data_IF_563957094586
#
_entry.id   IF_563957094586
#
_cell.length_a   1.000
_cell.length_b   1.000
_cell.length_c   1.000
_cell.angle_alpha   90.00
_cell.angle_beta   90.00
_cell.angle_gamma   90.00
#
_symmetry.space_group_name_H-M   'P 1'
#
loop_
_entity.id
_entity.type
_entity.pdbx_description
1 polymer ?
#
# COMPACT_ATOMS: atom_id res chain seq x y z
N UNK A 1 0.39 -20.60 3.00
CA UNK A 1 -0.50 -19.71 1.70
C UNK A 1 -0.44 -18.67 2.41
N UNK A 2 -0.14 -17.37 2.17
CA UNK A 2 0.59 -15.91 1.98
C UNK A 2 -1.59 -15.40 2.56
N UNK A 3 -1.64 -14.83 3.75
CA UNK A 3 -2.19 -14.17 4.61
C UNK A 3 -2.55 -12.40 4.03
N UNK A 4 -3.09 -12.12 3.46
CA UNK A 4 -3.76 -10.59 2.87
C UNK A 4 -3.97 -9.91 4.32
N UNK A 5 -3.71 -8.47 3.70
CA UNK A 5 -3.72 -7.10 4.82
C UNK A 5 -5.68 -7.68 5.39
N UNK A 6 -6.36 -7.82 4.31
CA UNK A 6 -8.05 -8.01 4.96
C UNK A 6 -8.36 -8.86 5.90
N UNK A 7 -7.41 -9.97 5.64
CA UNK A 7 -7.98 -11.27 6.57
C UNK A 7 -7.18 -10.59 8.01
N UNK A 8 -6.49 -9.59 8.04
CA UNK A 8 -5.44 -9.80 9.37
C UNK A 8 -5.69 -8.83 9.61
N UNK A 9 -6.62 -7.79 9.21
CA UNK A 9 -7.48 -6.67 9.52
C UNK A 9 -8.52 -6.59 10.10
N UNK A 10 -9.44 -7.95 9.36
CA UNK A 10 -11.08 -8.06 10.21
C UNK A 10 -10.06 -8.68 11.64
N UNK A 11 -8.84 -9.69 11.81
CA UNK A 11 -8.71 -10.29 13.14
C UNK A 11 -8.10 -8.91 13.77
N UNK A 12 -7.37 -7.79 13.54
CA UNK A 12 -7.58 -7.11 14.29
C UNK A 12 -8.81 -6.00 14.70
N UNK A 13 -9.37 -6.03 13.71
CA UNK A 13 -10.93 -5.24 14.03
C UNK A 13 -11.91 -6.48 15.39
N UNK A 14 -11.76 -7.69 14.72
CA UNK A 14 -11.96 -8.43 15.94
C UNK A 14 -11.49 -8.67 17.68
N UNK A 15 -10.46 -8.39 17.47
CA UNK A 15 -9.51 -8.14 18.38
C UNK A 15 -10.11 -6.75 19.37
N UNK A 16 -10.05 -6.11 18.91
CA UNK A 16 -10.45 -4.57 19.36
C UNK A 16 -11.89 -4.49 19.88
N UNK A 17 -12.50 -5.30 19.72
CA UNK A 17 -13.79 -5.32 19.84
C UNK A 17 -13.95 -6.30 21.64
N UNK A 18 -12.95 -7.08 21.86
CA UNK A 18 -12.99 -7.67 23.05
C UNK A 18 -12.81 -6.96 24.36
N UNK A 19 -13.72 -7.14 25.49
CA UNK A 19 -13.52 -6.27 26.56
C UNK A 19 -12.52 -6.50 27.75
N UNK A 20 -11.73 -7.29 27.55
CA UNK A 20 -10.29 -7.49 28.37
C UNK A 20 -9.44 -6.70 28.36
N UNK A 21 -9.22 -5.91 27.66
CA UNK A 21 -7.97 -4.53 27.46
C UNK A 21 -8.21 -4.04 28.93
N UNK A 22 -6.90 -3.52 29.14
CA UNK A 22 -6.75 -2.57 30.77
C UNK A 22 -7.72 -1.70 31.01
N UNK A 23 -7.97 -1.84 32.27
CA UNK A 23 -8.84 -0.90 32.97
C UNK A 23 -8.68 0.27 33.76
N UNK A 24 -7.01 0.83 33.52
CA UNK A 24 -6.86 1.94 33.13
C UNK A 24 -7.22 2.70 32.51
N UNK A 25 -7.45 4.03 33.16
CA UNK A 25 -8.54 4.92 32.54
C UNK A 25 -7.64 5.71 31.03
N UNK A 26 -6.50 5.62 31.42
CA UNK A 26 -5.56 5.93 29.49
C UNK A 26 -5.56 5.12 28.95
N UNK A 27 -5.78 3.85 28.87
CA UNK A 27 -5.58 2.80 28.15
C UNK A 27 -7.04 2.49 27.92
N UNK A 28 -8.18 2.69 27.90
CA UNK A 28 -9.57 2.44 28.05
C UNK A 28 -9.94 3.96 27.42
N UNK A 29 -9.09 5.18 27.31
CA UNK A 29 -9.57 6.21 26.16
C UNK A 29 -8.88 5.77 25.01
N UNK A 30 -7.34 5.78 24.65
CA UNK A 30 -6.90 5.02 23.41
C UNK A 30 -7.54 3.64 23.12
N UNK A 31 -8.07 2.71 23.32
CA UNK A 31 -8.62 1.48 22.94
C UNK A 31 -9.96 2.08 22.44
N UNK A 32 -11.04 2.74 23.40
CA UNK A 32 -12.35 3.48 22.20
C UNK A 32 -12.29 3.61 21.23
N UNK A 33 -11.23 4.64 21.30
CA UNK A 33 -10.33 5.81 19.81
C UNK A 33 -9.73 4.86 19.03
N UNK A 34 -9.47 3.42 19.31
CA UNK A 34 -9.20 2.41 18.37
C UNK A 34 -10.13 1.75 17.84
N UNK A 35 -11.07 1.40 18.79
CA UNK A 35 -12.44 0.86 17.81
C UNK A 35 -12.55 1.51 16.86
N UNK A 36 -13.11 2.82 16.92
CA UNK A 36 -13.53 4.08 16.13
C UNK A 36 -12.24 3.98 15.14
N UNK A 37 -11.25 3.85 14.75
CA UNK A 37 -10.36 4.41 14.25
C UNK A 37 -9.74 2.17 13.19
N UNK A 38 -10.23 1.77 13.37
CA UNK A 38 -9.97 0.34 12.93
C UNK A 38 -11.55 -0.12 12.41
N UNK A 39 -12.39 0.96 12.13
CA UNK A 39 -13.54 0.26 11.45
C UNK A 39 -13.38 -0.88 10.14
N UNK A 40 -15.16 -1.41 9.85
CA UNK A 40 -15.21 -2.11 8.79
C UNK A 40 -15.00 -1.94 7.39
N UNK A 41 -14.95 -0.25 7.61
CA UNK A 41 -14.61 -0.31 6.15
C UNK A 41 -13.15 0.56 5.95
N UNK A 42 -11.93 0.19 6.83
CA UNK A 42 -10.36 0.51 6.90
C UNK A 42 -10.41 1.52 8.13
N UNK A 43 -9.15 2.13 7.92
CA UNK A 43 -8.88 3.24 8.84
C UNK A 43 -9.89 4.65 8.95
N UNK A 44 -10.54 5.17 9.73
CA UNK A 44 -11.08 6.00 9.93
C UNK A 44 -10.35 7.41 10.61
N UNK A 45 -10.16 8.34 9.77
CA UNK A 45 -9.67 9.38 9.46
C UNK A 45 -9.31 10.53 10.59
N UNK A 46 -11.17 10.44 11.65
CA UNK A 46 -11.19 11.22 12.77
C UNK A 46 -10.62 10.71 13.47
N UNK A 47 -10.09 10.01 13.70
CA UNK A 47 -9.33 9.21 14.77
C UNK A 47 -7.46 9.01 14.52
N UNK A 48 -7.66 9.67 13.36
CA UNK A 48 -6.30 9.61 12.77
C UNK A 48 -4.83 10.08 13.87
N UNK A 49 -4.96 10.65 14.76
CA UNK A 49 -4.37 11.18 15.94
C UNK A 49 -3.85 9.78 16.77
N UNK A 50 -4.54 8.81 17.16
CA UNK A 50 -5.15 7.91 17.64
C UNK A 50 -3.46 7.50 17.63
N UNK A 51 -2.79 6.77 16.54
CA UNK A 51 -1.77 6.03 16.03
C UNK A 51 -0.25 7.20 16.86
N UNK A 52 -0.10 8.37 16.79
CA UNK A 52 0.38 9.51 17.28
C UNK A 52 0.52 9.25 18.81
N UNK A 53 -1.16 9.04 19.70
CA UNK A 53 -1.22 9.69 21.13
C UNK A 53 -0.66 7.90 21.74
N UNK A 54 -0.75 6.36 20.64
CA UNK A 54 -0.45 5.81 21.08
C UNK A 54 1.47 5.31 21.43
N UNK A 55 2.09 5.92 20.10
CA UNK A 55 3.23 6.22 20.01
C UNK A 55 3.77 7.15 20.83
N UNK A 56 3.24 8.16 21.27
CA UNK A 56 3.48 9.28 22.54
C UNK A 56 3.64 8.44 24.19
N UNK A 57 2.48 7.88 24.42
CA UNK A 57 2.14 6.87 25.52
C UNK A 57 2.97 6.27 25.89
N UNK A 58 3.49 5.31 24.43
CA UNK A 58 4.47 4.47 24.63
C UNK A 58 5.43 5.12 25.12
N UNK A 59 6.33 5.94 24.51
CA UNK A 59 7.70 6.56 24.57
C UNK A 59 7.26 7.29 25.90
N UNK A 60 6.94 7.56 26.20
CA UNK A 60 6.64 7.78 27.77
C UNK A 60 6.89 7.12 28.43
N UNK A 61 6.01 5.68 28.44
CA UNK A 61 6.60 4.84 29.69
C UNK A 61 7.94 4.21 29.61
N UNK A 62 8.81 3.87 28.39
CA UNK A 62 10.16 4.45 27.86
C UNK A 62 10.67 5.46 28.55
N UNK A 63 10.64 6.55 29.16
CA UNK A 63 11.62 7.46 29.37
C UNK A 63 11.55 7.27 30.93
N UNK A 64 10.00 6.54 31.29
CA UNK A 64 10.08 6.15 32.80
C UNK A 64 10.59 4.69 33.44
N UNK A 65 11.64 4.06 32.39
CA UNK A 65 11.94 2.77 32.55
C UNK A 65 10.87 1.51 32.25
N UNK A 66 9.96 1.86 31.56
CA UNK A 66 9.10 0.60 30.97
C UNK A 66 9.47 0.22 29.47
N UNK A 67 9.58 -0.91 28.75
CA UNK A 67 10.27 -0.89 27.90
C UNK A 67 8.34 -1.04 27.03
N UNK A 68 8.59 -1.21 25.56
CA UNK A 68 7.27 -1.22 24.81
C UNK A 68 6.47 -2.40 25.05
N UNK A 69 7.38 -4.03 25.49
CA UNK A 69 6.64 -5.04 25.82
C UNK A 69 5.49 -4.58 27.14
N UNK A 70 6.19 -4.28 28.11
CA UNK A 70 5.62 -4.80 29.24
C UNK A 70 4.42 -3.44 29.28
N UNK A 71 4.27 -2.38 28.70
CA UNK A 71 3.07 -1.19 28.39
C UNK A 71 2.56 -1.75 27.40
N UNK A 72 2.30 -2.60 26.23
CA UNK A 72 1.87 -3.37 25.16
C UNK A 72 0.80 -4.81 26.21
N UNK A 73 1.44 -4.94 27.32
CA UNK A 73 0.59 -6.24 27.79
C UNK A 73 -0.33 -5.12 28.70
N UNK A 74 0.06 -4.46 29.26
CA UNK A 74 -0.93 -3.59 30.63
C UNK A 74 -1.83 -3.01 29.78
N UNK A 75 -1.57 -2.72 28.72
CA UNK A 75 -2.82 -2.05 27.56
C UNK A 75 -4.00 -3.50 27.59
N UNK A 76 -3.46 -4.28 27.15
CA UNK A 76 -3.91 -5.45 26.63
C UNK A 76 -4.56 -6.13 27.80
N UNK A 77 -4.80 -5.91 29.17
CA UNK A 77 -5.47 -5.98 30.28
C UNK A 77 -4.87 -7.47 30.92
N UNK A 78 -3.04 -7.80 30.59
CA UNK A 78 -2.00 -8.39 31.20
C UNK A 78 -0.98 -7.53 32.11
N UNK A 79 -0.38 -8.58 33.12
CA UNK A 79 0.81 -8.02 33.71
C UNK A 79 1.61 -8.92 32.84
N UNK A 80 2.60 -8.15 32.92
CA UNK A 80 4.03 -8.67 32.14
C UNK A 80 4.96 -9.82 33.35
N UNK A 81 4.42 -9.93 33.93
CA UNK A 81 4.84 -11.11 35.09
C UNK A 81 5.70 -12.30 34.61
N UNK A 82 6.85 -11.87 34.30
CA UNK A 82 7.76 -13.18 33.60
C UNK A 82 8.25 -13.64 35.16
N UNK A 83 8.06 -15.02 35.95
CA UNK A 83 8.64 -15.67 36.73
C UNK A 83 8.83 -17.08 36.70
N UNK A 84 9.01 -17.41 35.54
CA UNK A 84 9.24 -19.22 35.19
C UNK A 84 9.62 -19.43 34.21
N UNK A 85 10.56 -20.13 33.25
CA UNK A 85 10.96 -21.06 32.73
C UNK A 85 8.84 -21.43 32.01
N UNK A 86 8.85 -21.29 30.77
CA UNK A 86 7.57 -22.27 30.29
C UNK A 86 6.66 -21.00 30.06
N UNK A 87 6.60 -19.71 30.51
CA UNK A 87 5.09 -19.09 30.46
C UNK A 87 5.12 -18.56 28.94
N UNK A 88 3.44 -18.86 28.61
CA UNK A 88 2.71 -19.02 27.05
C UNK A 88 2.15 -17.95 27.28
N UNK A 89 1.90 -16.64 25.99
CA UNK A 89 1.07 -15.83 25.39
C UNK A 89 -0.20 -17.17 24.70
N UNK A 90 -1.48 -16.79 25.34
CA UNK A 90 -2.40 -17.62 24.79
C UNK A 90 -2.78 -16.74 23.33
N UNK A 91 -3.76 -17.50 22.74
CA UNK A 91 -4.04 -16.64 21.15
C UNK A 91 -5.16 -15.76 21.12
N UNK A 92 -5.28 -15.92 22.34
CA UNK A 92 -6.73 -14.37 22.61
C UNK A 92 -5.83 -12.95 23.56
N UNK A 93 -4.57 -13.24 24.04
CA UNK A 93 -3.80 -12.43 24.51
C UNK A 93 -2.82 -11.51 23.34
N UNK A 94 -2.51 -12.51 22.46
CA UNK A 94 -1.28 -12.76 21.56
C UNK A 94 -2.62 -11.58 20.01
N UNK A 95 -3.99 -12.10 19.79
CA UNK A 95 -4.46 -10.97 19.02
C UNK A 95 -5.15 -9.99 19.83
N UNK A 96 -5.23 -9.32 20.77
CA UNK A 96 -4.96 -8.32 21.61
C UNK A 96 -3.40 -7.15 21.67
N UNK A 97 -2.61 -8.01 21.88
CA UNK A 97 -1.13 -7.55 21.72
C UNK A 97 -0.88 -6.95 19.85
N UNK A 98 -1.20 -8.00 19.38
CA UNK A 98 -1.30 -7.86 17.62
C UNK A 98 -2.07 -6.57 17.28
N UNK A 99 -3.66 -6.71 17.66
CA UNK A 99 -3.95 -5.05 17.27
C UNK A 99 -3.41 -4.30 17.70
N UNK A 100 -2.76 -3.88 18.80
CA UNK A 100 -2.01 -2.57 19.53
C UNK A 100 -0.73 -2.56 18.86
N UNK A 101 -0.08 -3.15 18.13
CA UNK A 101 1.34 -3.69 17.68
C UNK A 101 0.95 -3.23 16.25
N UNK A 102 -0.09 -3.93 15.76
CA UNK A 102 0.23 -3.28 14.39
C UNK A 102 -0.96 -1.53 14.48
N UNK A 103 -1.63 -1.48 15.35
CA UNK A 103 -1.89 -0.04 15.20
C UNK A 103 -0.49 1.16 15.46
N UNK A 104 0.60 0.34 16.53
CA UNK A 104 1.31 1.19 16.81
C UNK A 104 2.23 1.62 15.69
N UNK A 105 2.46 0.61 14.83
CA UNK A 105 2.99 0.69 13.35
C UNK A 105 2.32 1.61 12.19
N UNK A 106 1.01 1.66 12.24
CA UNK A 106 -0.19 2.63 11.18
C UNK A 106 0.31 4.05 11.37
N UNK A 107 0.40 4.48 9.99
CA UNK A 107 0.56 6.11 9.87
C UNK A 107 -0.41 6.40 8.85
N UNK A 108 -0.90 7.47 9.37
CA UNK A 108 -1.60 8.13 8.53
C UNK A 108 -0.43 9.56 7.99
N UNK A 109 -0.46 8.97 6.78
CA UNK A 109 0.15 10.13 5.84
C UNK A 109 0.03 11.12 4.63
N UNK A 110 -1.31 11.29 5.07
CA UNK A 110 -1.98 12.80 4.42
C UNK A 110 -3.20 12.10 3.46
N UNK A 111 -3.53 13.59 4.06
CA UNK A 111 -5.41 13.89 3.23
C UNK A 111 -5.20 14.74 2.20
N UNK A 112 -5.76 14.30 0.96
CA UNK A 112 -5.72 15.40 0.17
C UNK A 112 -7.34 15.48 -0.67
N UNK A 113 -8.14 16.18 -0.58
CA UNK A 113 -9.81 16.64 -0.84
C UNK A 113 -10.13 15.00 0.11
N UNK A 114 -10.95 14.25 -0.90
CA UNK A 114 -11.57 12.89 0.10
C UNK A 114 -10.70 11.56 0.10
N UNK A 115 -9.75 12.21 -0.87
CA UNK A 115 -8.30 10.85 -0.27
C UNK A 115 -7.58 10.83 1.06
N UNK A 116 -7.42 9.66 1.37
CA UNK A 116 -6.86 9.14 2.64
C UNK A 116 -5.93 8.38 2.65
N UNK A 117 -4.38 8.49 2.50
CA UNK A 117 -3.27 7.42 2.43
C UNK A 117 -3.07 7.42 3.93
N UNK A 118 -3.13 5.98 3.95
CA UNK A 118 -2.42 4.93 5.21
C UNK A 118 -1.22 4.69 4.69
N UNK A 119 -0.16 4.43 5.68
CA UNK A 119 0.95 3.44 5.65
C UNK A 119 1.16 2.38 6.88
N UNK A 120 1.07 1.27 6.53
CA UNK A 120 1.08 0.06 7.69
C UNK A 120 2.65 -0.58 7.31
N UNK A 121 3.24 -0.16 8.14
CA UNK A 121 5.14 -0.53 8.33
C UNK A 121 5.45 -1.94 9.25
N UNK A 122 5.15 -2.84 9.28
CA UNK A 122 5.22 -3.88 10.88
C UNK A 122 6.79 -3.96 10.78
N UNK A 123 6.96 -3.89 11.82
CA UNK A 123 8.44 -4.15 12.51
C UNK A 123 9.25 -5.76 11.24
N UNK A 124 9.98 -5.64 10.74
CA UNK A 124 11.10 -6.37 10.22
C UNK A 124 10.99 -8.36 10.62
N UNK A 125 11.07 -8.34 12.14
CA UNK A 125 11.46 -9.23 13.26
C UNK A 125 10.19 -10.27 12.75
N UNK A 126 9.31 -9.97 12.40
CA UNK A 126 7.94 -10.02 11.86
C UNK A 126 7.81 -10.94 10.39
N UNK A 127 7.61 -12.17 10.70
CA UNK A 127 7.51 -12.61 9.33
C UNK A 127 5.88 -13.68 8.95
N UNK A 128 5.19 -13.06 9.86
CA UNK A 128 3.25 -12.94 9.46
C UNK A 128 2.61 -11.73 10.61
N UNK A 129 1.85 -11.55 10.35
CA UNK A 129 0.59 -10.39 10.59
C UNK A 129 0.68 -10.55 12.27
N UNK A 130 1.05 -9.28 12.97
CA UNK A 130 1.30 -9.68 14.46
C UNK A 130 -0.01 -10.16 15.32
N UNK A 131 -1.07 -10.13 14.53
CA UNK A 131 -2.16 -11.11 15.28
C UNK A 131 -2.13 -12.22 15.22
N UNK A 132 -1.50 -12.60 13.91
CA UNK A 132 -0.86 -14.55 13.76
C UNK A 132 0.08 -14.76 14.65
N UNK A 133 1.21 -14.55 14.88
CA UNK A 133 2.48 -13.61 15.40
C UNK A 133 2.90 -13.85 16.70
N UNK A 134 1.62 -13.66 17.47
CA UNK A 134 2.20 -12.95 19.24
C UNK A 134 1.58 -13.95 20.02
N UNK A 135 1.49 -15.29 19.71
CA UNK A 135 0.68 -16.45 20.59
C UNK A 135 2.47 -17.13 20.68
N UNK A 136 2.26 -18.03 21.52
CA UNK A 136 3.38 -18.66 22.13
C UNK A 136 4.52 -18.65 23.33
N UNK A 137 5.49 -18.67 22.75
CA UNK A 137 6.71 -18.14 24.45
C UNK A 137 6.88 -17.36 24.42
N UNK A 138 7.02 -16.59 25.93
CA UNK A 138 6.59 -15.16 26.20
C UNK A 138 7.87 -14.23 25.73
N UNK A 139 8.88 -14.65 26.27
CA UNK A 139 10.14 -14.36 25.94
C UNK A 139 10.27 -14.38 24.26
N UNK A 140 9.84 -14.45 23.03
CA UNK A 140 9.69 -14.35 21.52
C UNK A 140 8.76 -13.77 21.42
N UNK A 141 7.56 -13.37 22.13
CA UNK A 141 6.20 -12.48 21.85
C UNK A 141 7.14 -10.70 22.53
N UNK A 142 7.67 -10.86 23.90
CA UNK A 142 8.32 -9.71 24.12
C UNK A 142 9.38 -9.28 23.24
N UNK A 143 10.11 -9.64 22.90
CA UNK A 143 11.45 -9.47 21.81
C UNK A 143 10.39 -9.11 20.85
N UNK A 144 9.65 -9.46 19.58
CA UNK A 144 8.74 -8.74 18.57
C UNK A 144 7.86 -7.41 19.28
N UNK A 145 7.75 -7.60 20.53
CA UNK A 145 6.39 -6.12 21.09
C UNK A 145 7.64 -5.03 21.50
N UNK A 146 9.05 -5.75 21.40
CA UNK A 146 9.84 -5.08 21.83
C UNK A 146 10.43 -3.94 20.39
N UNK A 147 10.25 -5.21 19.44
CA UNK A 147 10.85 -4.49 17.98
C UNK A 147 10.05 -3.21 17.55
N UNK A 148 11.20 -2.57 16.82
CA UNK A 148 10.59 -1.50 16.54
C UNK A 148 11.30 -0.78 14.61
N UNK A 149 12.01 -1.89 14.56
CA UNK A 149 13.08 -1.66 13.13
C UNK A 149 12.13 -2.24 11.54
N UNK A 150 10.84 -0.80 11.59
CA UNK A 150 9.98 -1.42 10.43
C UNK A 150 10.52 -1.23 9.16
N UNK A 151 9.79 -2.21 8.26
CA UNK A 151 10.21 -2.29 6.71
C UNK A 151 10.47 -0.72 6.34
N UNK A 152 9.45 0.39 6.21
CA UNK A 152 9.61 1.49 5.27
C UNK A 152 10.29 2.31 6.60
N UNK A 153 11.57 3.36 6.45
CA UNK A 153 11.94 4.66 6.82
C UNK A 153 10.53 5.59 6.84
N UNK A 154 11.47 6.15 7.72
CA UNK A 154 10.13 8.16 7.53
C UNK A 154 10.55 8.38 6.16
N UNK A 155 11.75 8.20 5.20
CA UNK A 155 11.80 9.04 3.99
C UNK A 155 11.16 8.55 3.05
N UNK A 156 11.31 7.12 2.85
CA UNK A 156 9.97 6.01 2.10
C UNK A 156 8.61 6.39 2.45
N UNK A 157 8.34 6.36 3.57
CA UNK A 157 6.60 6.94 4.22
C UNK A 157 6.51 8.15 3.36
N UNK A 158 7.40 9.33 3.41
CA UNK A 158 7.03 10.30 2.67
C UNK A 158 7.14 10.37 1.60
N UNK A 159 7.82 9.46 1.13
CA UNK A 159 7.63 9.17 -0.88
C UNK A 159 6.95 8.62 -1.11
N UNK A 160 5.63 7.70 -0.43
CA UNK A 160 4.61 6.97 -0.57
C UNK A 160 3.79 7.98 -0.45
N UNK A 161 3.08 8.70 1.06
CA UNK A 161 2.77 9.97 0.25
C UNK A 161 2.62 10.68 -0.40
N UNK A 162 3.75 10.96 -1.47
CA UNK A 162 2.99 12.03 -2.41
C UNK A 162 3.45 11.20 -3.94
N UNK A 163 3.26 9.96 -3.63
CA UNK A 163 3.19 9.12 -5.08
C UNK A 163 1.77 8.61 -5.74
N UNK A 164 1.20 8.43 -4.49
CA UNK A 164 -0.46 8.78 -4.96
C UNK A 164 -0.94 10.10 -5.47
N UNK A 165 -1.09 11.55 -5.27
CA UNK A 165 -0.94 12.65 -5.53
C UNK A 165 -0.67 13.02 -6.89
N UNK A 166 0.80 12.38 -7.06
CA UNK A 166 1.40 12.74 -8.23
C UNK A 166 0.61 11.23 -9.15
N UNK A 167 0.54 10.63 -8.96
CA UNK A 167 -0.49 9.49 -9.79
C UNK A 167 -1.52 10.29 -10.22
N UNK A 168 -2.65 10.74 -8.90
CA UNK A 168 -3.96 11.20 -9.26
C UNK A 168 -3.81 12.53 -10.62
N UNK A 169 -2.82 13.10 -10.24
CA UNK A 169 -2.65 14.04 -11.61
C UNK A 169 -2.10 13.54 -13.05
N UNK A 170 -1.25 12.52 -12.99
CA UNK A 170 -0.97 11.98 -14.17
C UNK A 170 -2.33 11.23 -14.79
N UNK A 171 -2.98 10.54 -13.86
CA UNK A 171 -4.47 10.50 -14.26
C UNK A 171 -5.07 11.31 -15.19
N UNK A 172 -5.20 12.45 -14.06
CA UNK A 172 -6.26 13.60 -14.57
C UNK A 172 -5.39 13.80 -15.92
N UNK A 173 -4.22 13.99 -16.48
CA UNK A 173 -3.88 14.59 -17.66
C UNK A 173 -4.22 13.51 -18.50
N UNK A 174 -4.20 12.22 -18.14
CA UNK A 174 -4.64 11.06 -18.87
C UNK A 174 -5.82 10.95 -19.57
N UNK A 175 -6.50 11.59 -18.49
CA UNK A 175 -8.34 11.87 -18.80
C UNK A 175 -8.22 12.87 -20.19
N UNK A 176 -7.66 13.77 -19.74
CA UNK A 176 -7.80 14.85 -20.85
C UNK A 176 -7.33 14.61 -22.33
N UNK A 177 -6.32 13.91 -22.18
CA UNK A 177 -5.68 13.21 -23.74
C UNK A 177 -6.43 12.36 -23.90
N UNK A 178 -7.30 11.02 -23.22
CA UNK A 178 -7.94 10.05 -23.60
C UNK A 178 -9.55 10.96 -24.09
N UNK A 179 -10.26 11.92 -23.11
CA UNK A 179 -10.98 12.52 -23.61
C UNK A 179 -11.07 13.03 -24.92
N UNK A 180 -10.44 13.66 -25.39
CA UNK A 180 -10.16 14.35 -26.57
C UNK A 180 -9.57 13.42 -27.63
N UNK A 181 -9.50 12.53 -28.06
CA UNK A 181 -8.47 11.67 -29.06
C UNK A 181 -8.54 12.52 -30.94
N UNK A 182 -9.70 13.10 -30.75
CA UNK A 182 -9.29 13.71 -32.44
C UNK A 182 -8.34 14.63 -32.47
N UNK A 183 -7.97 15.29 -31.35
CA UNK A 183 -6.89 16.10 -31.61
C UNK A 183 -5.07 15.65 -31.86
N UNK A 184 -5.04 16.09 -32.84
CA UNK A 184 -3.53 15.50 -33.15
C UNK A 184 -2.74 14.86 -32.72
N UNK A 185 -2.26 15.77 -31.36
CA UNK A 185 -1.39 15.62 -30.25
C UNK A 185 -1.79 14.50 -29.21
N UNK A 186 -3.16 14.34 -28.89
CA UNK A 186 -3.92 13.44 -28.28
C UNK A 186 -3.81 12.14 -28.88
N UNK A 187 -4.32 12.16 -30.42
CA UNK A 187 -4.02 11.07 -30.90
C UNK A 187 -2.46 10.73 -31.22
N UNK A 188 -1.55 10.77 -31.46
CA UNK A 188 -0.46 10.73 -31.61
C UNK A 188 0.29 10.46 -30.22
N UNK A 189 -0.01 10.61 -29.14
CA UNK A 189 0.47 9.98 -27.82
C UNK A 189 -0.74 8.91 -27.43
N UNK A 190 -1.82 8.55 -27.84
CA UNK A 190 -2.67 7.44 -27.84
C UNK A 190 -1.87 6.52 -28.41
N UNK A 191 -1.54 6.75 -29.77
CA UNK A 191 -1.24 5.72 -31.31
C UNK A 191 -0.07 5.38 -30.69
N UNK A 192 1.20 5.74 -29.92
CA UNK A 192 2.19 5.85 -29.37
C UNK A 192 2.44 4.70 -28.41
N UNK A 193 0.90 3.98 -27.16
CA UNK A 193 1.28 3.69 -26.61
C UNK A 193 0.18 2.17 -26.49
N UNK A 194 -0.36 2.79 -28.08
CA UNK A 194 -1.72 1.57 -27.50
C UNK A 194 -1.74 0.83 -29.43
N UNK A 195 -1.12 1.75 -30.27
CA UNK A 195 -1.25 0.97 -31.79
C UNK A 195 -0.33 0.26 -32.47
N UNK A 196 -0.54 -1.19 -32.62
CA UNK A 196 0.37 -1.25 -33.54
C UNK A 196 0.08 -1.38 -35.30
N UNK A 197 0.88 -2.43 -36.21
CA UNK A 197 1.01 -2.26 -37.66
C UNK A 197 -0.38 -2.44 -38.20
N UNK A 198 -1.34 -2.92 -37.42
CA UNK A 198 -2.44 -3.65 -37.97
C UNK A 198 -3.64 -1.85 -37.71
N UNK A 199 -3.70 -1.23 -36.46
CA UNK A 199 -4.06 -0.67 -35.93
C UNK A 199 -4.90 0.80 -37.03
N UNK A 200 -5.88 0.90 -37.11
CA UNK A 200 -6.87 2.00 -37.66
C UNK A 200 -6.53 3.46 -36.77
N UNK A 201 -7.49 4.10 -37.21
CA UNK A 201 -7.75 5.74 -36.55
C UNK A 201 -9.24 5.58 -35.31
N UNK A 202 -10.23 4.69 -36.01
CA UNK A 202 -11.36 4.11 -35.09
C UNK A 202 -10.36 3.64 -34.32
N UNK A 203 -9.54 2.71 -34.59
CA UNK A 203 -9.01 1.82 -33.62
C UNK A 203 -8.60 2.73 -31.95
N UNK A 204 -7.90 3.62 -32.41
CA UNK A 204 -7.23 4.81 -31.46
C UNK A 204 -8.64 5.49 -31.02
N UNK A 205 -9.47 5.88 -31.41
CA UNK A 205 -10.95 6.17 -30.67
C UNK A 205 -11.21 5.45 -29.72
N UNK A 206 -11.33 4.00 -30.45
CA UNK A 206 -12.01 3.04 -29.41
C UNK A 206 -10.77 2.76 -27.81
N UNK A 207 -9.89 2.96 -28.58
CA UNK A 207 -8.79 2.62 -26.84
C UNK A 207 -8.37 3.36 -25.84
N UNK A 208 -8.94 4.74 -26.92
CA UNK A 208 -8.90 6.09 -26.12
C UNK A 208 -10.45 6.33 -24.85
N UNK A 209 -11.38 5.93 -25.47
CA UNK A 209 -12.42 5.45 -24.56
C UNK A 209 -12.54 4.72 -23.58
N UNK A 210 -11.78 3.47 -24.29
CA UNK A 210 -11.43 2.51 -23.02
C UNK A 210 -10.75 3.01 -22.41
N UNK A 211 -9.57 3.40 -22.10
CA UNK A 211 -8.60 4.56 -21.25
C UNK A 211 -9.28 5.52 -20.67
N UNK A 212 -10.01 6.60 -21.13
CA UNK A 212 -10.71 7.17 -20.20
C UNK A 212 -11.81 6.60 -19.23
N UNK A 213 -12.47 5.86 -19.99
CA UNK A 213 -13.75 4.73 -19.12
C UNK A 213 -12.91 4.17 -17.33
N UNK A 214 -11.52 3.85 -18.22
CA UNK A 214 -11.15 3.21 -17.09
C UNK A 214 -10.04 3.95 -16.09
N UNK A 215 -9.34 5.68 -16.59
CA UNK A 215 -8.71 6.16 -15.45
C UNK A 215 -9.94 7.01 -15.10
N UNK A 216 -11.00 7.16 -15.29
CA UNK A 216 -12.43 7.62 -14.18
C UNK A 216 -12.27 6.74 -13.34
N UNK A 217 -12.29 5.40 -13.53
CA UNK A 217 -12.27 4.42 -11.96
C UNK A 217 -10.94 4.72 -11.10
N UNK A 218 -10.35 4.60 -11.69
CA UNK A 218 -8.45 4.63 -11.02
C UNK A 218 -9.10 6.41 -10.35
N UNK A 219 -9.01 7.42 -11.07
CA UNK A 219 -9.30 8.90 -10.14
C UNK A 219 -10.08 9.05 -9.38
N UNK A 220 -11.24 8.11 -9.10
CA UNK A 220 -12.25 8.08 -8.05
C UNK A 220 -11.87 7.79 -6.94
N UNK A 221 -11.28 6.27 -6.96
CA UNK A 221 -10.34 5.83 -5.64
C UNK A 221 -9.16 6.77 -5.43
N UNK A 222 -8.44 7.36 -6.16
CA UNK A 222 -7.56 8.74 -6.16
C UNK A 222 -7.97 9.65 -5.55
N UNK A 223 -9.26 10.23 -5.44
CA UNK A 223 -10.00 11.41 -4.94
C UNK A 223 -11.03 10.96 -3.39
N UNK A 224 -11.39 10.66 -3.33
CA UNK A 224 -12.57 9.66 -2.73
C UNK A 224 -12.51 8.63 -1.30
N UNK A 225 -11.63 7.44 -1.92
CA UNK A 225 -11.18 6.62 -1.42
C UNK A 225 -10.19 6.45 -0.50
N UNK A 226 -9.64 5.47 0.31
CA UNK A 226 -8.65 5.41 1.41
C UNK A 226 -7.55 4.61 0.37
N UNK A 227 -6.28 4.69 0.78
CA UNK A 227 -5.21 3.77 -0.04
C UNK A 227 -4.56 3.20 1.13
N UNK A 228 -3.84 1.89 0.86
CA UNK A 228 -2.97 1.44 2.33
C UNK A 228 -2.12 0.77 1.39
N UNK A 229 -0.74 1.40 1.84
CA UNK A 229 0.91 1.36 1.95
C UNK A 229 1.33 -0.17 3.15
N UNK A 230 1.18 -0.92 2.11
CA UNK A 230 1.94 -2.25 3.21
C UNK A 230 2.89 -2.97 3.08
N UNK A 231 3.76 -3.62 3.64
CA UNK A 231 4.51 -5.02 2.51
C UNK A 231 3.75 -6.23 2.99
N UNK A 232 3.88 -7.32 2.08
CA UNK A 232 3.54 -8.33 2.30
C UNK A 232 4.22 -9.37 3.58
N UNK A 233 3.48 -8.79 4.09
CA UNK A 233 4.52 -9.55 6.00
C UNK A 233 4.85 -11.40 6.31
N UNK A 234 3.62 -11.77 5.39
CA UNK A 234 3.33 -13.15 5.52
C UNK A 234 4.55 -14.09 4.17
N UNK A 235 4.94 -13.24 3.70
CA UNK A 235 5.43 -13.82 2.77
C UNK A 235 7.62 -13.27 2.95
N UNK A 236 7.64 -12.68 3.57
CA UNK A 236 8.76 -11.98 4.35
C UNK A 236 9.57 -13.40 4.06
N UNK A 237 10.60 -13.55 3.93
CA UNK A 237 11.71 -14.52 4.15
C UNK A 237 11.67 -15.40 2.81
N UNK A 238 10.70 -15.30 1.92
CA UNK A 238 10.52 -16.14 0.70
C UNK A 238 10.72 -15.20 -0.07
N UNK A 239 10.88 -15.89 -1.39
CA UNK A 239 11.47 -16.06 -2.78
C UNK A 239 10.20 -15.80 -3.58
N UNK A 240 8.96 -15.77 -3.02
CA UNK A 240 7.86 -15.21 -4.06
C UNK A 240 7.85 -13.62 -4.61
N UNK A 241 8.14 -12.51 -3.57
CA UNK A 241 8.03 -11.32 -3.99
C UNK A 241 9.65 -10.68 -4.36
N UNK A 242 10.89 -11.65 -4.79
CA UNK A 242 12.19 -11.23 -5.24
C UNK A 242 11.94 -10.62 -6.76
N UNK A 243 12.45 -9.00 -6.77
CA UNK A 243 12.25 -8.40 -7.47
C UNK A 243 11.20 -7.65 -7.82
N UNK A 244 10.28 -7.68 -7.31
CA UNK A 244 8.86 -7.25 -7.40
C UNK A 244 8.82 -5.72 -6.68
N UNK A 245 8.09 -5.03 -7.27
CA UNK A 245 8.19 -3.32 -6.91
C UNK A 245 6.97 -3.30 -5.80
N UNK A 246 5.66 -3.82 -6.66
CA UNK A 246 4.74 -3.54 -5.68
C UNK A 246 3.75 -4.82 -6.45
N UNK A 247 2.42 -5.21 -6.28
CA UNK A 247 1.59 -5.75 -6.02
C UNK A 247 0.31 -5.62 -5.49
N UNK A 248 -1.07 -5.89 -6.23
CA UNK A 248 -2.27 -5.47 -5.59
C UNK A 248 -3.34 -6.81 -5.23
N UNK A 249 -3.44 -7.42 -4.43
CA UNK A 249 -4.28 -8.69 -4.31
C UNK A 249 -5.83 -8.21 -4.49
N UNK A 250 -7.01 -9.43 -4.79
CA UNK A 250 -8.39 -9.02 -4.39
C UNK A 250 -8.86 -8.52 -3.33
N UNK A 251 -8.22 -7.77 -2.44
CA UNK A 251 -8.56 -6.98 -1.27
C UNK A 251 -9.66 -6.24 -1.11
N UNK A 252 -10.50 -6.43 -0.56
CA UNK A 252 -12.27 -6.12 -0.15
C UNK A 252 -11.55 -4.42 -0.12
N UNK A 253 -10.40 -4.14 1.01
CA UNK A 253 -9.92 -2.95 1.06
C UNK A 253 -8.79 -2.41 0.69
N UNK A 254 -8.19 -1.28 0.14
CA UNK A 254 -7.69 -0.52 -1.09
C UNK A 254 -6.37 -0.37 -0.89
N UNK A 255 -5.74 -1.91 -0.99
CA UNK A 255 -3.99 -2.38 -0.35
C UNK A 255 -3.44 -2.11 -1.51
N UNK A 256 -2.25 -1.51 -1.55
CA UNK A 256 -0.96 -2.08 -2.46
C UNK A 256 -0.03 -2.38 -1.97
N UNK A 257 0.33 -3.33 -1.80
CA UNK A 257 1.87 -4.32 -1.06
C UNK A 257 2.73 -3.90 -2.11
N UNK A 258 3.43 -3.52 -1.26
CA UNK A 258 5.25 -2.33 -1.63
C UNK A 258 6.09 -3.13 -1.16
N UNK A 259 7.33 -3.26 -2.37
CA UNK A 259 7.98 -4.85 -2.26
C UNK A 259 9.39 -4.07 -2.40
N UNK A 260 10.72 -4.67 -2.41
CA UNK A 260 12.38 -4.07 -1.95
C UNK A 260 12.42 -3.36 -3.27
N UNK A 261 11.88 -3.61 -4.41
CA UNK A 261 12.24 -2.89 -5.83
C UNK A 261 11.23 -1.91 -6.16
N UNK A 262 10.44 -1.29 -5.46
CA UNK A 262 9.80 -0.05 -5.44
C UNK A 262 10.53 1.11 -5.56
N UNK A 263 11.60 0.96 -4.01
CA UNK A 263 12.83 1.89 -4.02
C UNK A 263 13.81 1.71 -4.57
N UNK A 264 14.14 0.83 -5.64
CA UNK A 264 14.97 0.39 -6.18
C UNK A 264 15.70 1.20 -6.96
N UNK A 265 16.57 1.12 -7.57
CA UNK A 265 17.30 2.05 -8.62
C UNK A 265 17.61 1.26 -9.82
N UNK A 266 17.16 0.31 -10.51
CA UNK A 266 17.37 -0.05 -11.78
C UNK A 266 16.74 -0.28 -12.44
N UNK A 267 15.42 0.93 -12.61
CA UNK A 267 14.20 1.73 -13.54
C UNK A 267 14.99 2.29 -13.71
N UNK A 268 13.93 2.44 -15.28
CA UNK A 268 14.32 3.48 -16.19
C UNK A 268 13.84 5.06 -15.69
N UNK A 269 12.61 4.98 -14.76
CA UNK A 269 12.20 6.47 -13.92
C UNK A 269 13.13 5.69 -12.49
N UNK A 270 13.70 7.35 -11.56
CA UNK A 270 13.48 7.03 -10.33
C UNK A 270 12.56 7.73 -9.63
N UNK A 271 13.18 7.98 -8.38
CA UNK A 271 12.34 8.80 -7.41
C UNK A 271 10.50 8.87 -7.43
N UNK A 272 10.04 10.16 -7.20
CA UNK A 272 8.57 10.36 -7.49
C UNK A 272 7.89 9.78 -8.92
N UNK A 273 8.82 10.26 -9.51
CA UNK A 273 8.31 9.83 -10.97
C UNK A 273 8.05 8.30 -11.45
N UNK A 274 8.94 7.35 -10.48
CA UNK A 274 8.97 6.16 -10.49
C UNK A 274 8.01 5.78 -9.39
N UNK A 275 7.71 6.23 -8.43
CA UNK A 275 6.62 5.63 -7.68
C UNK A 275 5.36 5.99 -7.81
N UNK A 276 5.40 7.04 -8.48
CA UNK A 276 3.87 7.49 -9.14
C UNK A 276 3.48 6.38 -10.60
N UNK A 277 4.25 5.88 -11.59
CA UNK A 277 4.17 5.19 -11.99
C UNK A 277 3.64 3.68 -11.24
N UNK A 278 4.46 3.24 -10.60
CA UNK A 278 4.18 1.73 -9.36
C UNK A 278 2.62 1.82 -9.52
N UNK A 279 2.31 3.22 -8.14
CA UNK A 279 1.28 3.38 -8.23
C UNK A 279 -0.41 3.34 -9.20
N UNK A 280 0.44 4.16 -10.41
CA UNK A 280 -0.95 4.01 -11.60
C UNK A 280 -0.99 2.49 -12.13
N UNK A 281 0.47 2.01 -12.04
CA UNK A 281 0.30 0.31 -12.77
C UNK A 281 -0.71 -0.29 -12.05
N UNK A 282 -0.22 -0.33 -10.31
CA UNK A 282 -1.34 -1.24 -9.36
C UNK A 282 -2.80 -1.21 -9.40
N UNK A 283 -2.94 0.16 -9.91
CA UNK A 283 -4.71 0.48 -9.27
C UNK A 283 -5.21 0.21 -10.74
N UNK A 284 -4.51 -0.01 -11.77
CA UNK A 284 -4.93 -0.31 -13.40
C UNK A 284 -5.32 -1.99 -13.22
N UNK A 285 -4.60 -2.64 -12.18
CA UNK A 285 -4.97 -4.02 -11.69
C UNK A 285 -5.94 -4.34 -11.16
N UNK A 286 -5.94 -2.97 -10.13
CA UNK A 286 -7.78 -2.98 -9.01
C UNK A 286 -8.79 -2.85 -10.22
N UNK A 287 -8.15 -1.99 -10.71
CA UNK A 287 -9.89 -0.90 -10.83
C UNK A 287 -10.25 -1.11 -12.43
N UNK A 288 -9.43 -1.90 -13.47
CA UNK A 288 -10.01 -2.28 -14.59
C UNK A 288 -8.74 -3.20 -14.90
N UNK A 289 -8.80 -4.13 -14.35
CA UNK A 289 -8.17 -5.62 -14.36
C UNK A 289 -7.32 -5.85 -15.58
N UNK A 290 -6.23 -5.50 -15.71
CA UNK A 290 -5.41 -5.05 -16.49
C UNK A 290 -4.22 -6.47 -16.17
N UNK A 291 -3.62 -6.50 -17.08
CA UNK A 291 -2.92 -8.54 -16.78
C UNK A 291 -1.18 -7.18 -17.08
N UNK A 292 0.13 -8.17 -16.53
CA UNK A 292 1.01 -7.97 -17.05
C UNK A 292 1.36 -8.41 -17.93
N UNK A 293 1.20 -8.31 -20.01
CA UNK A 293 2.18 -8.84 -20.74
C UNK A 293 3.58 -8.68 -21.14
N UNK A 294 4.24 -7.12 -20.56
CA UNK A 294 5.27 -6.69 -20.52
C UNK A 294 5.56 -5.66 -19.52
N UNK A 295 6.86 -6.05 -18.90
CA UNK A 295 7.21 -4.29 -18.33
C UNK A 295 8.53 -3.71 -19.24
N UNK A 296 8.68 -2.70 -18.81
CA UNK A 296 9.35 -1.60 -19.46
C UNK A 296 10.66 -2.07 -19.81
N UNK A 297 11.76 -3.25 -18.93
CA UNK A 297 12.62 -3.42 -19.59
C UNK A 297 12.76 -4.77 -20.60
N UNK A 298 11.66 -5.17 -20.65
CA UNK A 298 11.40 -5.52 -22.03
C UNK A 298 10.69 -5.23 -23.43
N UNK A 299 10.73 -3.83 -23.07
CA UNK A 299 9.98 -3.14 -24.21
C UNK A 299 8.56 -3.35 -24.52
N UNK A 300 7.98 -2.42 -23.99
CA UNK A 300 6.32 -2.63 -24.35
C UNK A 300 5.65 -1.65 -25.54
N UNK A 301 6.50 -1.03 -26.57
CA UNK A 301 5.93 -0.96 -27.74
C UNK A 301 4.53 -2.30 -27.95
N UNK A 302 3.56 -1.69 -28.60
CA UNK A 302 2.72 -2.22 -28.93
C UNK A 302 2.82 -3.04 -30.56
N UNK A 303 3.95 -2.68 -31.11
CA UNK A 303 4.28 -3.61 -32.10
C UNK A 303 5.07 -4.73 -31.90
N UNK A 304 5.65 -4.68 -30.79
CA UNK A 304 6.19 -6.22 -30.15
C UNK A 304 5.27 -7.12 -29.06
N UNK A 305 3.83 -6.10 -28.71
CA UNK A 305 2.90 -6.96 -28.33
C UNK A 305 1.31 -7.19 -28.77
N UNK A 306 1.04 -6.43 -29.17
CA UNK A 306 0.00 -6.06 -30.15
C UNK A 306 -1.07 -5.05 -29.24
N UNK A 307 -1.79 -4.07 -30.29
CA UNK A 307 -2.75 -3.55 -29.77
C UNK A 307 -3.58 -3.50 -28.26
N UNK A 308 -4.22 -5.45 -28.93
CA UNK A 308 -5.11 -5.54 -27.87
C UNK A 308 -4.41 -6.08 -26.80
N UNK A 309 -2.86 -6.43 -26.55
CA UNK A 309 -2.08 -6.94 -25.07
C UNK A 309 -1.92 -5.83 -24.86
N UNK A 310 -1.56 -4.30 -25.22
CA UNK A 310 -1.22 -3.10 -24.97
C UNK A 310 -2.38 -2.41 -24.16
N UNK A 311 -3.50 -2.46 -24.51
CA UNK A 311 -4.49 -2.11 -24.25
C UNK A 311 -5.08 -3.01 -22.56
N UNK A 312 -4.49 -3.89 -22.50
CA UNK A 312 -4.61 -4.84 -21.42
C UNK A 312 -3.31 -4.85 -20.45
N UNK A 313 -2.61 -4.45 -20.81
CA UNK A 313 -1.23 -4.35 -20.11
C UNK A 313 -1.06 -3.13 -18.98
N UNK A 314 -0.90 -3.25 -17.96
CA UNK A 314 -1.04 -2.50 -16.63
C UNK A 314 0.30 -1.46 -17.16
N UNK A 315 1.09 -2.35 -17.71
CA UNK A 315 2.27 -0.53 -17.32
C UNK A 315 2.60 -0.12 -18.95
N UNK A 316 1.89 -0.22 -19.82
CA UNK A 316 1.55 0.39 -21.28
C UNK A 316 0.56 1.36 -20.76
N UNK A 317 -0.47 1.21 -19.95
CA UNK A 317 -1.11 2.19 -18.82
C UNK A 317 -0.52 3.68 -18.11
N UNK A 318 0.05 2.91 -17.20
CA UNK A 318 1.03 4.02 -16.62
C UNK A 318 1.67 4.61 -16.72
N UNK A 319 2.67 4.45 -18.08
CA UNK A 319 3.76 4.73 -19.30
C UNK A 319 3.20 5.97 -19.36
N UNK A 320 1.97 5.48 -20.83
CA UNK A 320 0.96 6.19 -21.37
C UNK A 320 0.71 7.66 -20.14
N UNK A 321 0.09 7.42 -18.92
CA UNK A 321 -0.14 8.81 -17.57
C UNK A 321 0.56 9.58 -17.73
N UNK A 322 2.19 8.87 -17.64
CA UNK A 322 3.54 9.70 -17.25
C UNK A 322 3.40 10.38 -18.75
N UNK A 323 3.30 10.33 -19.82
CA UNK A 323 3.89 10.54 -21.02
C UNK A 323 2.70 11.95 -21.17
N UNK A 324 1.52 11.89 -20.85
CA UNK A 324 0.46 12.60 -21.12
C UNK A 324 0.38 13.85 -19.83
N UNK A 325 1.46 13.35 -18.74
CA UNK A 325 1.71 14.41 -17.71
C UNK A 325 2.77 15.19 -18.09
N UNK A 326 3.69 14.86 -18.77
CA UNK A 326 4.86 15.61 -19.69
C UNK A 326 6.26 14.78 -18.84
N UNK A 327 5.76 13.97 -18.08
CA UNK A 327 7.12 13.08 -16.57
C UNK A 327 8.13 12.57 -17.66
N UNK A 328 8.49 12.21 -19.19
CA UNK A 328 8.77 11.68 -19.23
C UNK A 328 9.61 12.55 -20.67
N UNK A 329 11.12 12.18 -20.77
CA UNK A 329 11.81 12.74 -22.16
C UNK A 329 11.43 11.62 -23.39
N UNK A 330 12.12 12.79 -24.35
CA UNK A 330 12.23 11.77 -25.86
C UNK A 330 12.63 10.73 -25.18
N UNK A 331 13.80 10.44 -24.74
CA UNK A 331 14.73 9.18 -24.50
C UNK A 331 14.09 8.19 -23.26
N UNK A 332 13.03 8.65 -22.88
CA UNK A 332 12.73 7.92 -21.59
C UNK A 332 11.68 7.00 -22.90
N UNK A 333 10.63 7.88 -23.47
CA UNK A 333 10.00 6.81 -23.93
C UNK A 333 10.23 6.35 -25.14
N UNK A 334 11.35 6.30 -25.90
CA UNK A 334 11.63 5.38 -26.63
C UNK A 334 12.74 4.30 -25.89
N UNK A 335 13.31 4.33 -24.35
CA UNK A 335 13.74 3.31 -23.93
C UNK A 335 12.43 2.42 -23.37
N UNK A 336 11.57 2.83 -23.02
CA UNK A 336 10.48 2.21 -22.51
C UNK A 336 9.89 1.51 -23.36
N UNK A 337 9.66 2.03 -24.77
CA UNK A 337 8.96 1.15 -25.79
C UNK A 337 9.89 0.11 -26.26
N UNK A 338 11.25 0.80 -26.52
CA UNK A 338 11.61 -0.59 -27.81
C UNK A 338 12.76 -1.12 -26.57
N UNK A 339 13.29 -1.26 -25.49
CA UNK A 339 14.02 -1.79 -25.03
C UNK A 339 14.67 -3.18 -24.91
#
# INVERSE_FOLDING_TARGET
MASRFSEAYEKIVAALASNKFSADKDWQALIVRARKLAGADGFDTGEASLVEDLRKKLAKAEASGSNEAVSLFGAAGETLSGKGAGVVVDTELGKRLGALKTLRHTYFLKRFGGHKVWCLSIPTLFTDWPCESLAGGLGSVSSKLNDRNERFSLEQRKHLSNASQEGLKWVHKAMTVAGNPKKDKNFAIVARWFADNSSKDEDMIAAAATLNAGLKKIAAKLKSGQLIYTDSVSERGTTENQGTEAFVWGDPLDVVYIEEEFFGTSNTLTGLTNWARIVVHELTHREVKTKDHAYEHQGINPKKLSAAKAIENADSWAWFCADCAGALTAGVVKNALDR
#
